data_IF_090659246702
#
_entry.id   IF_090659246702
#
_cell.length_a   1.000
_cell.length_b   1.000
_cell.length_c   1.000
_cell.angle_alpha   90.00
_cell.angle_beta   90.00
_cell.angle_gamma   90.00
#
_symmetry.space_group_name_H-M   'P 1'
#
loop_
_entity.id
_entity.type
_entity.pdbx_description
1 polymer ?
#
# COMPACT_ATOMS: atom_id res chain seq x y z
N UNK A 1 -3.02 -23.92 -20.94
CA UNK A 1 -3.80 -22.40 -21.11
C UNK A 1 -2.67 -21.94 -20.63
N UNK A 2 -2.22 -20.81 -20.78
CA UNK A 2 -1.00 -19.74 -19.96
C UNK A 2 -1.67 -18.25 -19.26
N UNK A 3 -1.38 -17.76 -18.14
CA UNK A 3 -1.86 -16.89 -17.72
C UNK A 3 -2.31 -15.64 -18.52
N UNK A 4 -1.47 -15.36 -19.72
CA UNK A 4 -1.97 -14.43 -20.58
C UNK A 4 -3.36 -14.97 -21.44
N UNK A 5 -3.27 -16.25 -21.71
CA UNK A 5 -4.74 -16.40 -22.21
C UNK A 5 -5.88 -16.73 -21.59
N UNK A 6 -5.77 -16.81 -19.85
CA UNK A 6 -6.78 -17.19 -19.21
C UNK A 6 -7.03 -15.32 -18.57
N UNK A 7 -6.31 -14.32 -18.90
CA UNK A 7 -6.44 -13.16 -18.28
C UNK A 7 -7.73 -12.61 -19.86
N UNK A 8 -6.94 -12.71 -20.89
CA UNK A 8 -7.37 -12.35 -22.59
C UNK A 8 -8.71 -13.46 -22.39
N UNK A 9 -9.14 -14.28 -21.98
CA UNK A 9 -10.50 -15.38 -21.64
C UNK A 9 -11.19 -14.41 -21.04
N UNK A 10 -11.12 -13.60 -19.71
CA UNK A 10 -11.96 -12.85 -18.73
C UNK A 10 -11.68 -11.56 -19.06
N UNK A 11 -11.56 -10.94 -20.53
CA UNK A 11 -11.41 -9.83 -20.26
C UNK A 11 -12.68 -8.71 -19.97
N UNK A 12 -12.88 -8.06 -19.02
CA UNK A 12 -13.61 -7.19 -18.61
C UNK A 12 -14.58 -6.09 -19.55
N UNK A 13 -15.54 -5.77 -19.59
CA UNK A 13 -16.04 -5.01 -20.33
C UNK A 13 -15.51 -3.30 -20.64
N UNK A 14 -14.24 -2.84 -19.85
CA UNK A 14 -13.79 -1.91 -19.87
C UNK A 14 -12.65 -1.83 -20.40
N UNK A 15 -12.83 -2.87 -20.69
CA UNK A 15 -10.80 -3.13 -21.80
C UNK A 15 -11.27 -3.98 -23.18
N UNK A 16 -10.49 -3.34 -24.23
CA UNK A 16 -10.98 -3.82 -25.35
C UNK A 16 -9.65 -4.67 -25.86
N UNK A 17 -9.48 -5.41 -26.51
CA UNK A 17 -8.13 -6.19 -27.46
C UNK A 17 -8.19 -5.44 -28.71
N UNK A 18 -7.01 -4.60 -28.99
CA UNK A 18 -6.17 -4.10 -29.85
C UNK A 18 -5.76 -4.88 -31.17
N UNK A 19 -3.88 -5.95 -30.05
CA UNK A 19 -3.95 -6.97 -30.65
C UNK A 19 -3.40 -7.98 -29.80
N UNK A 20 -3.32 -8.92 -29.94
CA UNK A 20 -3.05 -10.47 -29.49
C UNK A 20 -1.56 -10.74 -30.09
N UNK A 21 -1.15 -11.59 -29.39
CA UNK A 21 0.20 -12.34 -29.64
C UNK A 21 0.28 -13.30 -29.12
N UNK A 22 1.30 -14.44 -29.43
CA UNK A 22 1.69 -16.15 -28.70
C UNK A 22 2.08 -15.62 -26.68
N UNK A 23 2.78 -14.29 -27.13
CA UNK A 23 3.83 -14.13 -25.67
C UNK A 23 3.01 -12.25 -25.01
N UNK A 24 2.44 -11.80 -25.94
CA UNK A 24 1.93 -10.49 -25.40
C UNK A 24 0.71 -10.00 -26.09
N UNK A 25 -0.17 -8.67 -25.30
CA UNK A 25 -1.15 -8.27 -26.14
C UNK A 25 -0.91 -6.81 -25.53
N UNK A 26 -1.77 -5.98 -26.80
CA UNK A 26 -2.10 -4.74 -26.64
C UNK A 26 -3.86 -4.62 -26.07
N UNK A 27 -3.78 -3.94 -25.10
CA UNK A 27 -5.04 -3.48 -24.73
C UNK A 27 -5.50 -2.44 -24.40
N UNK A 28 -6.65 -1.49 -24.94
CA UNK A 28 -7.09 -0.53 -24.68
C UNK A 28 -7.97 -0.01 -23.46
N UNK A 29 -7.86 0.30 -22.56
CA UNK A 29 -8.47 0.26 -21.43
C UNK A 29 -9.56 1.58 -20.73
N UNK A 30 -10.46 1.71 -20.29
CA UNK A 30 -11.27 2.77 -20.24
C UNK A 30 -11.94 2.21 -18.95
N UNK A 31 -11.14 2.66 -17.54
CA UNK A 31 -11.68 1.94 -16.25
C UNK A 31 -12.87 2.76 -15.52
N UNK A 32 -14.14 2.55 -15.59
CA UNK A 32 -15.11 2.34 -14.95
C UNK A 32 -14.87 3.17 -13.55
N UNK A 33 -15.43 4.56 -13.06
CA UNK A 33 -15.27 4.86 -11.30
C UNK A 33 -16.51 4.28 -11.27
N UNK A 34 -17.20 4.48 -9.70
CA UNK A 34 -18.53 4.10 -9.09
C UNK A 34 -19.45 5.09 -9.91
N UNK A 35 -19.19 5.97 -9.78
CA UNK A 35 -20.23 6.93 -10.69
C UNK A 35 -20.33 6.15 -12.15
N UNK A 36 -19.58 5.63 -12.42
CA UNK A 36 -19.93 5.04 -14.27
C UNK A 36 -19.72 5.75 -15.31
N UNK A 37 -18.77 6.47 -14.60
CA UNK A 37 -17.67 7.87 -15.57
C UNK A 37 -16.18 7.32 -15.59
N UNK A 38 -16.12 7.32 -17.21
CA UNK A 38 -14.23 7.11 -17.14
C UNK A 38 -13.72 8.00 -16.61
N UNK A 39 -12.57 6.80 -15.76
CA UNK A 39 -11.47 7.89 -15.30
C UNK A 39 -10.17 8.30 -16.03
N UNK A 40 -10.22 7.57 -17.80
CA UNK A 40 -9.16 7.29 -18.82
C UNK A 40 -9.02 6.41 -19.68
N UNK A 41 -8.45 6.96 -20.56
CA UNK A 41 -8.05 6.12 -21.50
C UNK A 41 -6.72 5.78 -21.69
N UNK A 42 -6.44 4.34 -21.54
CA UNK A 42 -4.95 3.76 -21.51
C UNK A 42 -4.87 2.42 -22.34
N UNK A 43 -3.66 2.74 -23.15
CA UNK A 43 -3.05 1.77 -23.87
C UNK A 43 -2.29 1.29 -23.30
N UNK A 44 -2.60 0.11 -22.86
CA UNK A 44 -0.99 -0.97 -22.22
C UNK A 44 -0.91 -2.21 -22.91
N UNK A 45 0.39 -3.21 -22.72
CA UNK A 45 0.89 -4.04 -22.52
C UNK A 45 1.18 -4.76 -22.08
N UNK A 46 0.47 -5.69 -22.45
CA UNK A 46 0.61 -7.60 -21.40
C UNK A 46 1.38 -8.15 -22.23
N UNK A 47 2.24 -8.46 -20.95
CA UNK A 47 3.69 -9.60 -21.43
C UNK A 47 3.53 -10.71 -20.65
N UNK A 48 3.67 -12.06 -21.40
CA UNK A 48 3.79 -13.28 -20.52
C UNK A 48 5.06 -13.41 -19.98
N UNK A 49 5.37 -13.73 -18.76
CA UNK A 49 7.01 -14.01 -18.32
C UNK A 49 7.55 -15.43 -18.38
N UNK A 50 8.76 -15.20 -18.06
CA UNK A 50 9.28 -16.46 -18.16
C UNK A 50 8.87 -17.82 -17.09
N UNK A 51 8.32 -16.62 -15.93
CA UNK A 51 8.44 -17.42 -14.69
C UNK A 51 6.32 -17.88 -15.04
N UNK A 52 5.66 -17.56 -15.92
CA UNK A 52 4.65 -18.36 -16.27
C UNK A 52 3.46 -16.97 -15.97
N UNK A 53 3.41 -16.08 -15.50
CA UNK A 53 2.71 -14.79 -15.11
C UNK A 53 2.51 -13.89 -15.84
N UNK A 54 2.24 -12.44 -15.66
CA UNK A 54 1.77 -11.37 -16.79
C UNK A 54 2.82 -10.28 -16.31
N UNK A 55 3.38 -9.54 -17.14
CA UNK A 55 3.17 -8.16 -16.83
C UNK A 55 1.94 -7.23 -17.22
N UNK A 56 2.40 -6.25 -16.68
CA UNK A 56 1.78 -4.89 -17.17
C UNK A 56 2.60 -3.86 -17.35
N UNK A 57 2.02 -2.87 -18.42
CA UNK A 57 3.27 -1.84 -18.46
C UNK A 57 2.37 -0.48 -19.58
N UNK A 58 2.52 0.36 -19.50
CA UNK A 58 1.92 1.49 -20.66
C UNK A 58 2.57 1.23 -22.15
N UNK A 59 1.79 1.13 -22.87
CA UNK A 59 2.15 0.90 -24.20
C UNK A 59 3.34 2.41 -24.76
N UNK A 60 4.37 2.15 -25.05
CA UNK A 60 5.92 2.84 -25.62
C UNK A 60 5.16 3.72 -26.30
N UNK A 61 4.07 4.30 -27.19
CA UNK A 61 3.71 4.57 -28.15
C UNK A 61 3.00 6.00 -27.71
N UNK A 62 2.36 5.83 -26.54
CA UNK A 62 1.15 6.36 -25.74
C UNK A 62 1.36 6.36 -23.73
N UNK A 63 2.48 7.86 -24.01
CA UNK A 63 2.99 7.57 -22.65
C UNK A 63 2.76 8.83 -21.87
N UNK A 64 1.74 8.12 -21.18
CA UNK A 64 0.47 9.16 -19.99
C UNK A 64 1.32 9.22 -18.14
N UNK A 65 2.38 8.14 -18.13
CA UNK A 65 2.88 7.72 -17.04
C UNK A 65 3.95 8.11 -16.91
N UNK A 66 5.02 8.67 -15.65
CA UNK A 66 5.75 8.69 -15.60
C UNK A 66 7.26 7.48 -15.66
N UNK A 67 7.69 7.09 -16.39
CA UNK A 67 8.98 6.04 -16.38
C UNK A 67 8.78 5.24 -15.51
N UNK A 68 9.33 5.35 -14.54
CA UNK A 68 9.09 4.97 -13.01
C UNK A 68 8.70 6.28 -12.02
N UNK A 69 8.07 5.59 -10.78
CA UNK A 69 7.69 5.98 -9.74
C UNK A 69 7.21 5.16 -8.64
N UNK A 70 7.86 4.88 -7.37
CA UNK A 70 7.84 3.89 -6.52
C UNK A 70 6.55 4.50 -6.20
N UNK A 71 5.71 5.52 -5.59
CA UNK A 71 4.55 5.99 -5.04
C UNK A 71 3.66 5.85 -6.24
N UNK A 72 3.93 6.24 -7.55
CA UNK A 72 2.63 5.52 -8.35
C UNK A 72 2.82 3.96 -8.66
N UNK A 73 3.87 2.93 -7.91
CA UNK A 73 3.93 1.60 -8.11
C UNK A 73 4.08 1.59 -9.71
N UNK A 74 5.21 2.26 -10.07
CA UNK A 74 5.56 1.72 -11.32
C UNK A 74 7.10 1.60 -11.29
N UNK A 75 7.33 0.72 -12.06
CA UNK A 75 8.79 0.41 -11.65
C UNK A 75 9.90 0.79 -12.33
N UNK A 76 10.82 0.11 -12.16
CA UNK A 76 12.34 0.88 -13.21
C UNK A 76 12.10 0.46 -14.58
N UNK A 77 11.60 -0.67 -14.53
CA UNK A 77 11.29 -1.16 -16.22
C UNK A 77 9.66 -0.54 -17.09
N UNK A 78 9.38 0.21 -16.87
CA UNK A 78 8.09 0.49 -16.65
C UNK A 78 7.19 -0.39 -16.42
N UNK A 79 7.00 -1.88 -15.08
CA UNK A 79 6.05 -2.25 -15.45
C UNK A 79 5.15 -2.14 -14.42
N UNK A 80 4.02 -2.08 -14.45
CA UNK A 80 3.41 -1.96 -12.81
C UNK A 80 3.47 -2.82 -11.65
N UNK A 81 3.69 -2.62 -10.43
CA UNK A 81 3.04 -3.30 -9.22
C UNK A 81 1.40 -2.97 -8.77
N UNK A 82 0.31 -4.26 -9.40
CA UNK A 82 -0.58 -3.40 -9.40
C UNK A 82 -1.46 -4.12 -7.94
N UNK A 83 -0.73 -4.87 -7.63
CA UNK A 83 -0.77 -5.78 -6.53
C UNK A 83 0.41 -6.41 -5.91
N UNK A 84 0.48 -6.99 -5.40
CA UNK A 84 1.64 -8.11 -4.18
C UNK A 84 1.20 -9.54 -4.92
N UNK A 85 2.44 -10.10 -5.48
CA UNK A 85 2.25 -11.02 -6.30
C UNK A 85 1.37 -11.16 -7.62
N UNK A 86 1.60 -10.20 -8.43
CA UNK A 86 0.64 -9.58 -9.53
C UNK A 86 0.99 -10.53 -10.68
N UNK A 87 2.23 -11.16 -10.61
CA UNK A 87 3.38 -11.27 -12.05
C UNK A 87 3.54 -12.82 -11.44
N UNK A 88 2.85 -13.56 -10.51
CA UNK A 88 2.80 -14.87 -10.26
C UNK A 88 1.69 -16.09 -11.24
N UNK A 89 1.89 -16.96 -11.97
CA UNK A 89 1.25 -17.49 -12.32
C UNK A 89 -0.31 -17.91 -12.27
N UNK A 90 -1.01 -17.44 -12.75
CA UNK A 90 -2.66 -17.61 -13.02
C UNK A 90 -3.14 -19.07 -13.68
N UNK A 91 -3.46 -19.42 -12.48
CA UNK A 91 -3.81 -21.07 -12.48
C UNK A 91 -5.79 -21.03 -12.64
N UNK A 92 -6.39 -20.32 -12.72
CA UNK A 92 -7.61 -20.50 -11.99
C UNK A 92 -8.43 -19.10 -12.59
N UNK A 93 -9.88 -19.17 -12.95
CA UNK A 93 -10.40 -17.71 -13.83
C UNK A 93 -10.36 -17.02 -12.89
N UNK A 94 -10.99 -17.01 -11.49
CA UNK A 94 -11.00 -16.28 -10.09
C UNK A 94 -9.80 -15.51 -10.11
N UNK A 95 -8.44 -16.02 -10.37
CA UNK A 95 -6.88 -15.65 -10.42
C UNK A 95 -7.03 -14.55 -11.53
N UNK A 96 -7.97 -14.59 -12.54
CA UNK A 96 -7.58 -13.47 -13.97
C UNK A 96 -8.44 -12.57 -13.66
N UNK A 97 -10.01 -12.55 -12.80
CA UNK A 97 -10.98 -11.89 -12.95
C UNK A 97 -10.59 -10.85 -11.86
N UNK A 98 -9.70 -11.22 -10.39
CA UNK A 98 -9.50 -10.45 -8.99
C UNK A 98 -8.30 -9.99 -9.70
N UNK A 99 -6.96 -10.10 -11.13
CA UNK A 99 -6.19 -9.45 -11.63
C UNK A 99 -6.61 -8.34 -12.36
N UNK A 100 -7.52 -8.58 -13.34
CA UNK A 100 -8.47 -7.13 -13.70
C UNK A 100 -8.63 -6.35 -12.75
N UNK A 101 -9.32 -6.92 -12.15
CA UNK A 101 -9.97 -5.75 -10.64
C UNK A 101 -8.71 -5.45 -10.07
N UNK A 102 -7.30 -5.45 -10.07
CA UNK A 102 -6.19 -4.99 -9.24
C UNK A 102 -5.93 -3.72 -10.87
N UNK A 103 -5.62 -4.49 -11.65
CA UNK A 103 -5.11 -4.03 -12.85
C UNK A 103 -6.42 -2.38 -12.86
N UNK A 104 -8.10 -2.60 -12.67
CA UNK A 104 -8.65 -1.64 -12.80
C UNK A 104 -8.44 -0.57 -11.60
N UNK A 105 -8.33 -0.77 -10.57
CA UNK A 105 -8.12 0.12 -8.88
C UNK A 105 -7.04 0.52 -9.51
N UNK A 106 -5.35 -0.08 -9.63
CA UNK A 106 -4.30 0.80 -9.81
C UNK A 106 -4.46 1.97 -10.59
N UNK A 107 -5.51 1.59 -12.06
CA UNK A 107 -6.03 2.93 -12.98
C UNK A 107 -6.45 3.64 -12.52
N UNK A 108 -7.72 3.84 -11.59
CA UNK A 108 -8.27 4.84 -10.90
C UNK A 108 -7.20 5.50 -10.18
N UNK A 109 -6.74 4.76 -9.77
CA UNK A 109 -5.44 5.12 -8.30
C UNK A 109 -4.69 6.26 -8.91
N UNK A 110 -4.20 5.99 -10.12
CA UNK A 110 -3.41 6.91 -11.40
C UNK A 110 -3.97 8.26 -11.11
N UNK A 111 -5.07 8.18 -11.40
CA UNK A 111 -5.85 9.09 -11.97
C UNK A 111 -6.40 9.99 -10.68
N UNK A 112 -5.87 9.38 -9.57
CA UNK A 112 -6.82 10.12 -8.41
C UNK A 112 -5.02 10.85 -8.25
N UNK A 113 -3.76 10.26 -8.41
CA UNK A 113 -2.65 10.42 -8.02
C UNK A 113 -2.09 11.52 -8.85
N UNK A 114 -2.36 11.63 -10.40
CA UNK A 114 -2.47 12.55 -11.21
C UNK A 114 -2.83 14.09 -10.72
N UNK A 115 -4.44 13.75 -10.60
CA UNK A 115 -5.18 15.15 -9.50
C UNK A 115 -4.89 15.81 -7.98
N UNK A 116 -4.24 14.36 -7.65
CA UNK A 116 -4.44 15.10 -6.02
C UNK A 116 -2.45 15.08 -5.36
N UNK A 117 -1.97 14.77 -6.83
CA UNK A 117 -0.88 14.62 -5.82
C UNK A 117 -0.32 13.72 -4.92
N UNK A 118 -1.29 12.85 -4.57
CA UNK A 118 -1.03 11.76 -3.35
C UNK A 118 -1.92 10.40 -4.14
N UNK A 119 -1.55 9.15 -3.45
CA UNK A 119 -1.60 7.70 -3.86
C UNK A 119 -2.85 7.44 -2.74
N UNK A 120 -4.27 7.16 -3.46
CA UNK A 120 -5.25 6.93 -2.79
C UNK A 120 -5.04 6.13 -1.13
N UNK A 121 -5.36 6.20 -0.34
CA UNK A 121 -5.46 5.28 1.08
C UNK A 121 -5.74 3.97 0.97
N UNK A 122 -6.77 3.59 0.37
CA UNK A 122 -7.34 2.10 0.21
C UNK A 122 -6.74 1.89 -0.52
N UNK A 123 -5.45 1.89 -1.94
CA UNK A 123 -4.68 1.97 -2.04
C UNK A 123 -3.17 1.66 -2.26
N UNK A 124 -2.73 2.22 -1.08
CA UNK A 124 -1.99 2.59 -0.26
C UNK A 124 -1.33 1.09 -0.14
N UNK A 125 0.39 0.68 -0.55
CA UNK A 125 0.91 -0.37 -0.26
C UNK A 125 2.38 0.14 -0.04
N UNK A 126 2.88 -0.83 0.94
CA UNK A 126 4.29 -0.69 1.12
C UNK A 126 5.24 -1.16 0.20
N UNK A 127 6.35 -0.98 -0.24
CA UNK A 127 7.59 -1.58 -1.66
C UNK A 127 7.69 -2.41 -0.80
N UNK A 128 8.02 -3.76 -1.96
CA UNK A 128 8.62 -4.32 -1.62
C UNK A 128 8.41 -5.58 -0.43
N UNK A 129 9.57 -6.13 0.31
CA UNK A 129 9.30 -6.90 1.41
C UNK A 129 8.33 -6.19 2.45
N UNK A 130 8.34 -4.92 2.49
CA UNK A 130 7.37 -4.33 3.56
C UNK A 130 6.37 -4.21 3.29
N UNK A 131 5.38 -4.80 1.84
CA UNK A 131 4.67 -4.97 1.75
C UNK A 131 3.43 -6.91 2.63
N UNK A 132 4.56 -7.33 2.90
CA UNK A 132 4.03 -8.37 3.67
C UNK A 132 4.13 -8.49 5.06
N UNK A 133 4.71 -7.48 5.82
CA UNK A 133 4.77 -6.54 7.25
C UNK A 133 3.64 -6.20 7.01
N UNK A 134 3.47 -5.42 6.26
CA UNK A 134 2.16 -4.58 5.99
C UNK A 134 0.33 -5.24 6.10
N UNK A 135 0.92 -6.47 4.96
CA UNK A 135 -0.30 -7.50 5.40
C UNK A 135 -0.69 -8.11 6.81
N UNK A 136 0.12 -8.14 7.10
CA UNK A 136 -0.02 -9.02 8.66
C UNK A 136 0.38 -8.12 9.94
N UNK A 137 0.51 -6.33 9.19
CA UNK A 137 -0.16 -5.60 10.58
C UNK A 137 -1.78 -5.17 9.94
N UNK A 138 -2.18 -5.43 8.86
CA UNK A 138 -3.45 -4.91 8.60
C UNK A 138 -4.51 -6.02 9.16
N UNK A 139 -3.68 -7.66 9.31
CA UNK A 139 -4.75 -8.78 9.56
C UNK A 139 -4.71 -8.50 10.93
N UNK A 140 -3.46 -8.30 11.81
CA UNK A 140 -3.61 -8.26 13.17
C UNK A 140 -4.83 -7.06 13.89
N UNK A 141 -4.76 -5.52 12.89
CA UNK A 141 -5.47 -4.71 12.89
C UNK A 141 -7.09 -4.97 12.83
N UNK A 142 -7.57 -5.82 11.79
CA UNK A 142 -8.47 -6.17 11.14
C UNK A 142 -9.92 -6.72 12.42
N UNK A 143 -9.78 -7.51 13.63
CA UNK A 143 -10.48 -7.93 14.55
C UNK A 143 -10.85 -6.39 15.56
N UNK A 144 -9.77 -5.90 15.35
CA UNK A 144 -9.64 -4.40 16.31
C UNK A 144 -10.53 -3.30 15.52
N UNK A 145 -11.04 -3.17 14.31
CA UNK A 145 -11.30 -2.41 13.45
C UNK A 145 -10.14 -1.10 13.00
N UNK A 146 -8.88 -2.10 13.37
CA UNK A 146 -8.24 -0.37 13.17
C UNK A 146 -7.09 -0.73 11.93
N UNK A 147 -7.46 -1.07 11.02
CA UNK A 147 -6.71 -0.84 9.65
C UNK A 147 -6.85 0.65 8.96
N UNK A 148 -7.63 0.95 9.13
CA UNK A 148 -7.95 2.16 8.97
C UNK A 148 -7.02 3.22 9.07
N UNK A 149 -6.45 3.05 10.48
CA UNK A 149 -5.43 3.87 11.31
C UNK A 149 -4.29 3.51 11.00
N UNK A 150 -4.00 1.96 10.91
CA UNK A 150 -2.98 1.91 10.33
C UNK A 150 -2.34 2.24 8.79
N UNK A 151 -3.11 2.23 8.28
CA UNK A 151 -2.83 2.89 6.65
C UNK A 151 -2.40 4.62 7.11
N UNK A 152 -3.46 5.27 7.91
CA UNK A 152 -3.17 6.23 8.17
C UNK A 152 -2.17 6.94 8.77
N UNK A 153 -1.93 5.71 9.56
CA UNK A 153 -0.10 5.69 10.22
C UNK A 153 0.74 5.51 9.26
N UNK A 154 0.63 5.14 8.10
CA UNK A 154 1.90 4.71 7.28
C UNK A 154 2.13 5.84 6.14
N UNK A 155 0.59 6.05 5.56
CA UNK A 155 0.78 6.38 4.29
C UNK A 155 0.51 8.35 4.78
N UNK A 156 -0.21 8.42 5.87
CA UNK A 156 -0.69 9.98 5.83
C UNK A 156 0.41 10.67 7.01
N UNK A 157 0.90 10.04 7.69
CA UNK A 157 1.92 10.32 8.78
C UNK A 157 0.90 10.76 9.76
N UNK A 158 -0.21 10.17 10.06
CA UNK A 158 -0.96 10.47 11.31
C UNK A 158 -1.03 9.36 12.43
N UNK A 159 -1.29 9.86 13.58
CA UNK A 159 -1.57 8.89 15.21
C UNK A 159 -0.30 8.40 15.42
N UNK A 160 -0.52 6.95 15.80
CA UNK A 160 0.55 7.08 17.29
C UNK A 160 1.60 6.18 16.26
N UNK A 161 1.04 6.09 14.54
CA UNK A 161 1.98 4.86 13.87
C UNK A 161 2.65 5.60 13.42
N UNK A 162 2.78 6.93 13.07
CA UNK A 162 3.87 7.95 12.45
C UNK A 162 4.29 8.49 13.37
N UNK A 163 4.33 8.33 15.03
CA UNK A 163 5.35 8.68 16.01
C UNK A 163 6.41 8.12 16.13
N UNK A 164 7.15 8.49 17.15
CA UNK A 164 8.19 7.49 17.97
C UNK A 164 7.19 6.26 18.34
N UNK A 165 7.46 5.36 17.91
CA UNK A 165 7.72 3.86 18.27
C UNK A 165 7.83 3.50 19.84
N UNK A 166 7.36 3.15 20.10
CA UNK A 166 8.28 2.47 21.71
C UNK A 166 9.37 1.76 21.32
N UNK A 167 10.32 2.08 22.17
CA UNK A 167 11.74 1.19 21.97
C UNK A 167 11.57 -0.23 22.12
N UNK A 168 12.40 -0.94 20.75
CA UNK A 168 11.63 -1.79 20.64
C UNK A 168 13.63 -2.70 21.20
N UNK A 169 14.00 -3.91 21.10
CA UNK A 169 14.88 -4.63 21.88
C UNK A 169 15.89 -4.41 20.15
N UNK A 170 17.38 -4.63 19.72
CA UNK A 170 18.15 -4.54 18.91
C UNK A 170 17.76 -5.88 17.65
N UNK A 171 16.78 -7.16 18.58
CA UNK A 171 16.50 -8.23 17.55
C UNK A 171 15.29 -8.08 17.24
N UNK A 172 14.35 -6.86 17.73
CA UNK A 172 12.79 -6.46 16.96
C UNK A 172 11.94 -7.87 17.78
N UNK A 173 12.23 -8.20 18.87
CA UNK A 173 11.57 -9.73 19.11
C UNK A 173 10.69 -8.93 20.52
N UNK A 174 11.25 -7.70 21.09
CA UNK A 174 10.16 -7.61 22.57
C UNK A 174 10.31 -5.80 22.14
N UNK A 175 9.33 -5.11 23.04
CA UNK A 175 8.99 -3.59 23.40
C UNK A 175 9.50 -3.47 24.54
N UNK A 176 10.78 -2.48 24.77
CA UNK A 176 11.10 -1.73 26.08
C UNK A 176 10.72 -1.25 26.69
N UNK A 177 10.66 -1.37 28.27
CA UNK A 177 10.22 -0.10 28.95
C UNK A 177 8.09 -0.03 28.81
N UNK A 178 7.99 -1.51 29.75
CA UNK A 178 6.41 -1.26 29.46
C UNK A 178 5.48 -0.24 30.29
N UNK A 179 5.99 0.19 31.29
CA UNK A 179 5.31 1.18 32.01
C UNK A 179 5.53 2.81 31.38
N UNK A 180 5.58 2.87 29.77
CA UNK A 180 5.90 4.28 29.16
C UNK A 180 3.77 3.99 28.69
N UNK A 181 3.72 5.68 28.86
CA UNK A 181 2.00 5.77 28.74
C UNK A 181 1.59 5.14 27.40
N UNK A 182 0.44 4.29 27.18
CA UNK A 182 -0.08 3.52 26.09
C UNK A 182 0.27 4.92 24.20
N UNK A 183 0.95 4.05 23.61
CA UNK A 183 2.07 4.92 22.19
C UNK A 183 -0.19 5.46 21.13
N UNK A 184 -1.06 4.74 21.79
CA UNK A 184 -2.11 4.90 20.61
C UNK A 184 -2.40 6.03 21.39
N UNK A 185 -2.52 6.61 22.68
CA UNK A 185 -3.14 7.44 23.30
C UNK A 185 -4.81 6.95 24.41
N UNK A 186 -4.60 5.60 24.69
CA UNK A 186 -5.49 5.23 25.58
C UNK A 186 -5.58 5.83 26.91
N UNK A 187 -6.66 6.03 27.71
CA UNK A 187 -6.42 6.61 28.65
C UNK A 187 -8.19 5.89 30.02
N UNK A 188 -8.17 6.31 31.10
CA UNK A 188 -8.63 6.09 31.94
C UNK A 188 -10.56 6.84 31.55
N UNK A 189 -11.34 6.31 31.96
CA UNK A 189 -12.69 7.12 31.40
C UNK A 189 -12.30 8.43 33.12
N UNK A 190 -13.27 9.40 32.08
CA UNK A 190 -13.19 10.63 33.17
C UNK A 190 -13.95 10.34 34.87
N UNK A 191 -14.85 9.69 34.75
CA UNK A 191 -15.48 9.56 35.90
C UNK A 191 -15.15 8.28 36.60
N UNK A 192 -14.55 7.38 36.49
CA UNK A 192 -14.03 6.14 36.95
C UNK A 192 -11.89 5.63 36.37
N UNK A 193 -11.62 5.98 37.10
CA UNK A 193 -10.25 5.03 37.70
C UNK A 193 -10.21 3.04 37.00
N UNK A 194 -11.47 2.50 36.83
CA UNK A 194 -11.73 1.28 36.54
C UNK A 194 -11.72 1.01 35.06
N UNK A 195 -12.40 1.63 34.21
CA UNK A 195 -12.50 2.03 32.75
C UNK A 195 -11.46 2.30 31.69
N UNK A 196 -11.07 1.45 31.04
CA UNK A 196 -9.84 2.07 30.00
C UNK A 196 -10.81 2.30 28.65
N UNK A 197 -10.78 3.09 28.15
CA UNK A 197 -10.80 3.97 26.98
C UNK A 197 -9.90 3.48 25.59
N UNK A 198 -10.26 2.68 24.89
CA UNK A 198 -9.71 2.86 23.62
C UNK A 198 -9.60 3.56 22.24
N UNK A 199 -9.18 4.51 22.54
CA UNK A 199 -9.35 5.60 20.85
C UNK A 199 -9.94 5.45 20.10
N UNK A 200 -10.65 6.10 19.62
CA UNK A 200 -10.80 5.98 17.92
C UNK A 200 -10.12 6.21 17.00
N UNK A 201 -9.87 5.95 16.00
CA UNK A 201 -8.81 6.17 14.53
C UNK A 201 -8.67 7.31 14.32
N UNK A 202 -9.61 8.15 14.61
CA UNK A 202 -9.45 10.07 14.28
C UNK A 202 -8.53 10.70 14.93
N UNK A 203 -8.87 10.13 16.22
CA UNK A 203 -8.56 11.85 17.77
C UNK A 203 -7.21 11.65 17.54
N UNK A 204 -6.68 13.23 17.30
CA UNK A 204 -5.62 14.10 17.50
C UNK A 204 -5.13 13.73 18.96
N UNK A 205 -3.73 13.04 19.67
CA UNK A 205 -3.07 13.39 20.12
C UNK A 205 -3.05 13.92 21.67
N UNK A 206 -3.63 15.57 20.94
CA UNK A 206 -3.21 16.48 21.93
C UNK A 206 -4.72 16.96 22.57
N UNK A 207 -5.74 16.01 22.14
CA UNK A 207 -7.18 16.20 22.84
C UNK A 207 -7.44 15.23 23.74
N UNK A 208 -6.87 15.25 25.22
CA UNK A 208 -7.70 13.70 26.13
C UNK A 208 -7.76 14.84 27.29
N UNK A 209 -9.05 14.29 27.45
CA UNK A 209 -10.22 14.62 28.84
C UNK A 209 -10.03 13.43 30.16
N UNK A 210 -9.16 12.40 29.70
CA UNK A 210 -8.29 11.42 30.62
C UNK A 210 -7.21 11.65 31.07
N UNK A 211 -6.99 10.73 32.15
CA UNK A 211 -5.59 10.77 32.32
C UNK A 211 -4.95 8.77 31.97
N UNK A 212 -3.94 9.28 31.10
CA UNK A 212 -3.31 8.10 29.79
C UNK A 212 -2.90 6.95 31.05
N UNK A 213 -3.50 6.16 30.98
CA UNK A 213 -3.05 4.72 31.03
C UNK A 213 -1.41 4.04 30.70
N UNK A 214 -0.89 3.44 31.69
CA UNK A 214 0.42 2.64 30.80
C UNK A 214 -0.14 1.67 29.61
N UNK A 215 1.24 1.76 28.94
CA UNK A 215 1.71 0.46 27.99
C UNK A 215 0.52 -0.79 28.86
N UNK A 216 1.27 -1.31 29.55
CA UNK A 216 1.39 -2.44 30.16
C UNK A 216 -0.35 -2.91 30.84
N UNK A 217 -1.08 -1.54 30.82
CA UNK A 217 -2.55 -2.00 31.60
C UNK A 217 -3.56 -2.04 29.63
N UNK A 218 -3.05 -1.64 29.07
CA UNK A 218 -4.09 -1.54 27.67
C UNK A 218 -4.56 -2.74 27.31
N UNK A 219 -5.76 -3.46 27.22
CA UNK A 219 -6.55 -4.28 26.70
C UNK A 219 -6.17 -4.65 25.83
N UNK A 220 -5.84 -4.03 25.02
CA UNK A 220 -5.71 -4.49 23.66
C UNK A 220 -3.97 -4.32 23.50
N UNK A 221 -3.07 -4.39 24.48
CA UNK A 221 -1.42 -4.25 24.41
C UNK A 221 -1.12 -5.66 23.68
N UNK A 222 -1.41 -6.74 23.68
CA UNK A 222 -1.16 -8.07 22.70
C UNK A 222 -0.52 -7.51 21.28
N UNK A 223 -1.81 -6.83 20.84
CA UNK A 223 -1.87 -6.95 19.30
C UNK A 223 -0.99 -4.98 18.94
N UNK A 224 -1.08 -4.68 20.09
CA UNK A 224 -0.55 -3.38 19.95
C UNK A 224 0.90 -3.41 19.59
N UNK A 225 1.68 -4.34 20.65
CA UNK A 225 2.88 -4.10 21.40
C UNK A 225 3.34 -5.36 19.71
N UNK A 226 2.90 -6.44 18.94
CA UNK A 226 2.81 -6.68 17.62
C UNK A 226 3.04 -5.65 16.59
N UNK A 227 2.10 -4.89 16.56
CA UNK A 227 1.47 -4.19 15.36
C UNK A 227 2.93 -2.95 15.33
N UNK A 228 3.07 -2.48 16.73
CA UNK A 228 4.39 -1.89 16.67
C UNK A 228 5.82 -2.42 16.49
N UNK A 229 5.97 -3.72 16.38
CA UNK A 229 7.27 -4.58 16.07
C UNK A 229 7.33 -4.48 14.72
N UNK A 230 5.75 -4.95 14.12
CA UNK A 230 6.24 -5.11 12.59
C UNK A 230 6.21 -3.92 11.80
N UNK A 231 6.21 -2.30 12.96
CA UNK A 231 6.32 -1.18 11.99
C UNK A 231 7.44 -1.33 12.27
N UNK A 232 8.72 -0.98 13.36
CA UNK A 232 10.02 -0.74 13.09
C UNK A 232 10.28 -1.60 12.05
N UNK A 233 10.04 -3.19 11.87
CA UNK A 233 10.81 -3.93 10.73
C UNK A 233 10.01 -3.79 9.09
N UNK A 234 8.90 -2.60 9.29
CA UNK A 234 8.43 -2.82 8.09
C UNK A 234 9.31 -0.73 7.27
N UNK A 235 9.18 -0.01 8.49
CA UNK A 235 10.42 0.87 8.24
C UNK A 235 11.26 0.61 7.92
N UNK A 236 12.09 -0.04 8.31
CA UNK A 236 13.46 -0.77 7.76
C UNK A 236 13.46 -1.12 6.66
N UNK A 237 12.32 -2.20 6.36
CA UNK A 237 12.51 -2.84 4.58
C UNK A 237 12.36 -1.48 3.75
N UNK A 238 11.20 -0.71 3.95
CA UNK A 238 11.15 0.21 3.54
C UNK A 238 11.82 0.89 3.38
N UNK A 239 12.99 1.48 4.22
CA UNK A 239 14.09 2.39 3.82
C UNK A 239 15.12 1.58 3.16
N UNK A 240 15.19 0.53 3.73
CA UNK A 240 15.97 -0.40 3.01
C UNK A 240 15.90 -0.60 1.27
N UNK A 241 14.74 -0.70 0.65
CA UNK A 241 14.40 -0.41 -0.35
C UNK A 241 14.49 1.02 -0.92
N UNK A 242 14.31 2.10 -0.46
CA UNK A 242 14.52 3.30 -0.90
C UNK A 242 15.77 3.71 -1.16
N UNK A 243 16.44 2.71 -0.41
CA UNK A 243 18.20 2.94 -0.32
C UNK A 243 18.72 2.08 -2.00
N UNK A 244 18.04 1.19 -2.06
CA UNK A 244 18.26 0.16 -3.19
C UNK A 244 18.07 0.73 -4.61
N UNK A 245 16.97 1.07 -4.61
CA UNK A 245 16.16 2.18 -6.23
C UNK A 245 16.92 3.59 -5.97
N UNK A 246 17.47 4.03 -5.42
CA UNK A 246 18.32 5.31 -5.22
C UNK A 246 19.48 5.11 -6.07
N UNK A 247 19.88 3.61 -5.83
CA UNK A 247 21.40 3.44 -6.41
C UNK A 247 21.57 3.88 -7.75
N UNK A 248 20.18 3.42 -8.59
CA UNK A 248 19.73 2.96 -9.95
C UNK A 248 19.12 4.56 -10.39
N UNK A 249 19.34 5.78 -9.21
CA UNK A 249 19.38 7.27 -10.28
C UNK A 249 18.01 7.45 -10.36
N UNK A 250 16.73 6.96 -10.12
CA UNK A 250 15.42 7.25 -10.49
C UNK A 250 15.34 9.08 -9.87
N UNK A 251 15.52 9.93 -10.70
CA UNK A 251 15.20 11.43 -10.18
C UNK A 251 13.70 11.35 -10.36
N UNK A 252 13.09 11.93 -8.77
CA UNK A 252 11.75 11.86 -8.82
C UNK A 252 11.08 13.07 -10.03
N UNK A 253 9.69 12.16 -10.54
CA UNK A 253 9.25 12.26 -11.22
C UNK A 253 8.28 14.10 -11.14
N UNK A 254 8.14 13.93 -9.98
CA UNK A 254 7.41 15.88 -9.47
C UNK A 254 6.08 15.24 -8.91
N UNK A 255 5.65 13.89 -9.78
CA UNK A 255 4.31 14.17 -9.69
C UNK A 255 3.66 13.73 -8.27
N UNK A 256 4.10 13.50 -7.33
CA UNK A 256 3.62 13.10 -5.65
C UNK A 256 4.14 13.75 -5.00
N UNK A 257 3.38 14.16 -4.09
CA UNK A 257 3.58 15.34 -3.10
C UNK A 257 4.40 14.89 -1.89
N UNK A 258 4.54 13.52 -1.48
CA UNK A 258 5.49 13.31 -0.16
C UNK A 258 6.66 12.40 -1.19
N UNK A 259 6.94 12.33 -2.59
CA UNK A 259 7.65 11.37 -2.92
C UNK A 259 8.77 11.11 -2.29
N UNK A 260 9.63 10.03 -1.64
CA UNK A 260 10.96 10.01 -0.85
C UNK A 260 11.99 10.22 -1.86
N UNK A 261 11.73 10.00 -2.90
CA UNK A 261 12.78 10.51 -3.44
C UNK A 261 13.01 11.66 -4.37
N UNK A 262 12.12 12.41 -3.74
CA UNK A 262 12.40 14.41 -3.84
C UNK A 262 13.23 14.93 -2.75
N UNK A 263 13.65 13.96 -1.63
CA UNK A 263 14.08 14.64 -0.94
C UNK A 263 15.73 14.02 -0.60
N UNK A 264 15.98 12.95 -1.68
CA UNK A 264 17.49 12.41 -2.03
C UNK A 264 18.08 12.92 -2.88
N UNK A 265 17.54 14.56 -3.41
CA UNK A 265 18.50 14.54 -4.30
C UNK A 265 19.15 15.93 -3.51
N UNK A 266 20.13 15.58 -2.64
CA UNK A 266 20.55 16.71 -1.87
C UNK A 266 21.89 16.67 -1.27
#
# INVERSE_FOLDING_TARGET
MNSLRLLLKHTPSWVQLVNDRQVSAQVSCAPPKASGLIAGHYFLKLSLLRGGGVSVAEDKEVSSFPKSCPERHINPDATFCISYGSTEPLIEAHGAIAWWEYLRMFLLHQAYAQKYGVWPLEGGLSHGDAARIQEKMEELAAPLGWKEEILVGMFRSKGWLANSLPKASPRLDRLLNSRTPCPRGCTHQADSDRSIVCRPADTDLEATDGKPILRAECPNRSALERIALLEHRRRKAQYDFIQDICKDAPKCCGTMKYCPLANSSS
#
